data_IF_187538989320
#
_entry.id   IF_187538989320
#
_cell.length_a   1.000
_cell.length_b   1.000
_cell.length_c   1.000
_cell.angle_alpha   90.00
_cell.angle_beta   90.00
_cell.angle_gamma   90.00
#
_symmetry.space_group_name_H-M   'P 1'
#
loop_
_entity.id
_entity.type
_entity.pdbx_description
1 polymer ?
#
# COMPACT_ATOMS: atom_id res chain seq x y z
N UNK A 1 -16.99 -13.45 17.58
CA UNK A 1 -17.13 -14.90 18.31
C UNK A 1 -15.15 -14.73 18.52
N UNK A 2 -14.79 -13.93 20.20
CA UNK A 2 -15.67 -13.50 21.51
C UNK A 2 -15.63 -11.88 21.90
N UNK A 3 -16.02 -11.54 22.11
CA UNK A 3 -16.25 -10.09 22.58
C UNK A 3 -16.10 -10.18 23.87
N UNK A 4 -14.67 -10.64 24.86
CA UNK A 4 -14.41 -10.92 26.04
C UNK A 4 -14.21 -9.31 26.53
N UNK A 5 -14.63 -8.98 26.84
CA UNK A 5 -14.28 -7.72 28.13
C UNK A 5 -12.80 -8.43 29.18
N UNK A 6 -11.57 -7.59 28.16
CA UNK A 6 -10.45 -7.62 28.73
C UNK A 6 -10.98 -6.42 29.90
N UNK A 7 -11.08 -7.24 31.03
CA UNK A 7 -10.69 -6.59 32.74
C UNK A 7 -9.63 -6.07 33.12
N UNK A 8 -9.23 -5.46 33.26
CA UNK A 8 -8.02 -4.82 34.20
C UNK A 8 -8.10 -5.18 35.61
N UNK A 9 -7.58 -6.81 35.92
CA UNK A 9 -8.27 -6.90 37.55
C UNK A 9 -7.12 -6.27 38.30
N UNK A 10 -7.14 -4.76 38.77
CA UNK A 10 -6.64 -3.90 39.50
C UNK A 10 -6.49 -4.41 40.88
N UNK A 11 -6.81 -5.88 41.26
CA UNK A 11 -7.02 -5.85 42.45
C UNK A 11 -7.66 -7.41 42.87
N UNK A 12 -7.07 -8.61 42.13
CA UNK A 12 -7.27 -9.93 42.24
C UNK A 12 -5.79 -10.64 42.64
N UNK A 13 -5.19 -11.41 43.65
CA UNK A 13 -3.92 -11.61 43.99
C UNK A 13 -3.92 -12.67 43.35
N UNK A 14 -4.47 -13.98 42.77
CA UNK A 14 -4.82 -15.20 41.79
C UNK A 14 -5.10 -15.08 40.92
N UNK A 15 -5.06 -15.81 40.20
CA UNK A 15 -5.83 -15.62 38.74
C UNK A 15 -7.07 -16.12 38.41
N UNK A 16 -7.72 -15.21 38.15
CA UNK A 16 -9.19 -14.97 38.41
C UNK A 16 -10.07 -15.84 36.90
N UNK A 17 -9.56 -16.41 36.28
CA UNK A 17 -10.10 -17.16 34.97
C UNK A 17 -9.56 -18.02 34.67
N UNK A 18 -10.44 -19.06 34.25
CA UNK A 18 -10.80 -20.61 33.76
C UNK A 18 -11.07 -20.25 32.25
N UNK A 19 -9.92 -21.07 31.80
CA UNK A 19 -10.70 -21.53 30.27
C UNK A 19 -10.74 -23.14 30.01
N UNK A 20 -11.78 -23.69 29.45
CA UNK A 20 -12.49 -24.57 28.80
C UNK A 20 -12.59 -25.14 27.55
N UNK A 21 -11.98 -25.47 26.33
CA UNK A 21 -12.28 -26.13 25.00
C UNK A 21 -13.54 -26.74 25.06
N UNK A 22 -14.40 -26.99 24.45
CA UNK A 22 -15.66 -27.67 24.56
C UNK A 22 -15.48 -28.67 23.39
N UNK A 23 -15.32 -30.14 23.20
CA UNK A 23 -14.54 -31.40 22.29
C UNK A 23 -15.64 -31.22 21.32
N UNK A 24 -15.41 -31.36 20.13
CA UNK A 24 -15.87 -31.13 19.02
C UNK A 24 -16.65 -30.24 18.58
N UNK A 25 -15.68 -29.18 18.73
CA UNK A 25 -16.64 -27.89 18.31
C UNK A 25 -15.24 -26.58 18.53
N UNK A 26 -15.62 -24.95 18.47
CA UNK A 26 -14.93 -24.40 18.00
C UNK A 26 -15.09 -23.40 19.20
N UNK A 27 -15.70 -23.90 20.34
CA UNK A 27 -15.93 -23.32 21.47
C UNK A 27 -15.16 -23.33 22.28
N UNK A 28 -15.14 -22.04 23.32
CA UNK A 28 -14.53 -22.50 24.74
C UNK A 28 -15.44 -21.41 25.98
N UNK A 29 -15.31 -22.04 26.70
CA UNK A 29 -16.32 -21.95 28.48
C UNK A 29 -15.23 -20.62 29.19
N UNK A 30 -15.61 -19.79 29.13
CA UNK A 30 -14.66 -19.18 30.43
C UNK A 30 -15.65 -18.48 31.84
N UNK A 31 -15.15 -18.99 32.65
CA UNK A 31 -15.34 -19.09 33.83
C UNK A 31 -14.53 -17.79 34.49
N UNK A 32 -15.22 -16.75 35.03
CA UNK A 32 -14.33 -15.39 35.70
C UNK A 32 -15.37 -15.58 37.38
N UNK A 33 -14.35 -14.76 38.20
CA UNK A 33 -14.82 -14.31 39.41
C UNK A 33 -15.14 -13.43 39.68
N UNK A 34 -16.84 -13.18 39.94
CA UNK A 34 -17.00 -12.12 40.17
C UNK A 34 -16.92 -11.15 41.35
N UNK A 35 -16.01 -11.79 42.40
CA UNK A 35 -15.44 -10.87 43.21
C UNK A 35 -14.60 -10.01 42.99
N UNK A 36 -14.01 -9.50 41.98
CA UNK A 36 -12.68 -8.84 41.72
C UNK A 36 -13.10 -7.69 40.43
N UNK A 37 -13.03 -6.53 41.16
CA UNK A 37 -12.97 -5.06 40.54
C UNK A 37 -12.47 -5.20 39.39
N UNK A 38 -13.19 -4.71 38.02
CA UNK A 38 -12.51 -4.54 37.44
C UNK A 38 -12.66 -3.33 36.04
N UNK A 39 -11.37 -2.73 36.07
CA UNK A 39 -11.77 -1.41 35.28
C UNK A 39 -11.90 -1.89 33.74
N UNK A 40 -13.33 -0.80 33.52
CA UNK A 40 -13.69 -1.20 31.91
C UNK A 40 -12.71 -0.90 31.50
N UNK A 41 -11.59 -1.67 30.50
CA UNK A 41 -11.21 -1.30 29.16
C UNK A 41 -12.18 -1.24 27.81
N UNK A 42 -11.91 -0.19 27.10
CA UNK A 42 -12.37 -0.30 25.85
C UNK A 42 -12.13 -1.90 25.13
N UNK A 43 -13.77 -2.00 24.25
CA UNK A 43 -13.70 -3.04 24.11
C UNK A 43 -13.53 -3.54 22.98
N UNK A 44 -12.52 -4.76 23.03
CA UNK A 44 -11.71 -5.34 21.61
C UNK A 44 -12.60 -5.10 20.62
N UNK A 45 -12.65 -4.25 19.40
CA UNK A 45 -13.42 -5.12 18.71
C UNK A 45 -12.99 -6.01 17.29
N UNK A 46 -14.00 -6.45 16.88
CA UNK A 46 -13.20 -7.07 15.59
C UNK A 46 -13.17 -6.75 14.12
N UNK A 47 -13.27 -5.63 14.46
CA UNK A 47 -13.89 -4.62 12.98
C UNK A 47 -12.21 -4.07 12.28
N UNK A 48 -11.74 -4.48 10.89
CA UNK A 48 -10.74 -4.24 10.91
C UNK A 48 -10.27 -2.55 11.23
N UNK A 49 -9.34 -2.58 11.77
CA UNK A 49 -8.65 -1.24 11.49
C UNK A 49 -7.47 -0.69 10.35
N UNK A 50 -8.08 0.16 9.80
CA UNK A 50 -6.88 1.21 8.75
C UNK A 50 -5.34 1.53 9.73
N UNK A 51 -5.03 1.01 9.24
CA UNK A 51 -3.45 1.18 9.51
C UNK A 51 -2.78 2.42 8.54
N UNK A 52 -3.26 3.57 8.82
CA UNK A 52 -2.21 4.98 8.35
C UNK A 52 -0.85 4.61 8.03
N UNK A 53 -0.50 4.44 7.37
CA UNK A 53 1.42 4.05 7.28
C UNK A 53 1.96 5.50 7.11
N UNK A 54 2.45 5.94 8.55
CA UNK A 54 3.47 7.75 8.05
C UNK A 54 4.87 7.19 8.05
N UNK A 55 5.25 8.18 7.17
CA UNK A 55 6.79 8.07 6.96
C UNK A 55 8.02 7.04 7.62
N UNK A 56 7.80 6.97 8.81
CA UNK A 56 8.36 5.95 9.78
C UNK A 56 7.82 4.68 9.78
N UNK A 57 6.73 4.81 10.03
CA UNK A 57 6.53 2.98 9.64
C UNK A 57 6.35 2.68 8.52
N UNK A 58 6.54 2.86 7.27
CA UNK A 58 6.88 2.64 6.04
C UNK A 58 7.93 2.52 5.28
N UNK A 59 9.46 3.01 6.30
CA UNK A 59 10.64 3.02 6.25
C UNK A 59 10.72 1.42 7.33
N UNK A 60 10.04 0.98 8.27
CA UNK A 60 10.47 -0.02 9.10
C UNK A 60 9.82 -0.89 8.26
N UNK A 61 8.52 -0.92 7.33
CA UNK A 61 8.15 -2.00 6.36
C UNK A 61 8.98 -2.14 5.43
N UNK A 62 10.23 -1.61 5.08
CA UNK A 62 11.32 -1.50 3.70
C UNK A 62 12.07 -2.27 4.53
N UNK A 63 12.51 -2.27 5.85
CA UNK A 63 13.63 -2.95 6.29
C UNK A 63 12.97 -4.83 6.48
N UNK A 64 11.86 -4.75 6.62
CA UNK A 64 11.49 -5.85 6.84
C UNK A 64 11.08 -6.68 5.39
N UNK A 65 11.60 -6.16 4.21
CA UNK A 65 11.30 -6.68 3.03
C UNK A 65 11.20 -8.35 2.60
N UNK A 66 9.45 -8.73 2.44
CA UNK A 66 9.48 -9.89 1.67
C UNK A 66 10.92 -10.35 1.05
N UNK A 67 11.27 -11.58 0.53
CA UNK A 67 12.08 -11.82 -0.28
C UNK A 67 11.57 -11.84 -1.37
N UNK A 68 12.09 -10.94 -2.69
CA UNK A 68 12.24 -10.55 -3.87
C UNK A 68 13.21 -11.61 -4.99
N UNK A 69 12.59 -12.66 -5.74
CA UNK A 69 14.38 -13.11 -6.21
C UNK A 69 14.30 -12.15 -7.79
N UNK A 70 15.59 -12.01 -7.57
CA UNK A 70 16.33 -10.90 -8.79
C UNK A 70 16.13 -11.71 -9.94
N UNK A 71 16.13 -11.13 -11.33
CA UNK A 71 15.95 -12.11 -12.53
C UNK A 71 17.62 -12.59 -12.85
N UNK A 72 17.60 -13.70 -13.28
CA UNK A 72 18.82 -14.51 -13.29
C UNK A 72 19.68 -13.57 -14.41
N UNK A 73 19.16 -12.82 -15.17
CA UNK A 73 19.72 -12.31 -16.36
C UNK A 73 19.17 -10.47 -16.73
N UNK A 74 19.93 -9.79 -16.98
CA UNK A 74 19.03 -7.81 -17.55
C UNK A 74 19.91 -7.97 -18.65
N UNK A 75 19.41 -8.15 -19.65
CA UNK A 75 19.75 -6.76 -20.75
C UNK A 75 19.40 -6.19 -20.91
N UNK A 76 19.84 -4.93 -20.47
CA UNK A 76 19.37 -3.69 -20.78
C UNK A 76 19.65 -2.77 -22.19
N UNK A 77 20.42 -3.46 -23.02
CA UNK A 77 20.67 -3.06 -24.29
C UNK A 77 20.95 -3.47 -25.24
N UNK A 78 20.66 -3.63 -26.53
CA UNK A 78 20.19 -4.34 -27.67
C UNK A 78 21.59 -4.28 -28.39
N UNK A 79 21.94 -5.04 -29.02
CA UNK A 79 23.35 -4.58 -30.13
C UNK A 79 22.77 -3.09 -30.97
N UNK A 80 21.40 -3.79 -31.59
CA UNK A 80 21.10 -3.34 -32.85
C UNK A 80 20.22 -1.75 -32.33
N UNK A 81 20.14 -1.51 -31.05
CA UNK A 81 20.00 -0.19 -30.08
C UNK A 81 20.59 0.73 -30.78
N UNK A 82 20.72 1.39 -31.35
CA UNK A 82 21.39 2.66 -31.88
C UNK A 82 20.88 4.22 -31.49
N UNK A 83 21.01 4.63 -29.92
CA UNK A 83 20.71 5.23 -29.07
C UNK A 83 21.22 6.80 -30.24
N UNK A 84 22.50 6.57 -31.01
CA UNK A 84 22.57 7.53 -31.74
C UNK A 84 22.09 8.53 -32.82
N UNK A 85 21.03 7.63 -33.46
CA UNK A 85 19.63 7.86 -34.18
C UNK A 85 18.72 8.79 -33.79
N UNK A 86 18.50 9.06 -32.48
CA UNK A 86 17.99 10.76 -32.39
C UNK A 86 18.00 11.81 -32.39
N UNK A 87 17.47 12.85 -32.51
CA UNK A 87 17.64 14.10 -32.59
C UNK A 87 17.61 14.43 -34.38
N UNK A 88 17.72 13.49 -35.40
CA UNK A 88 17.60 13.82 -37.07
C UNK A 88 16.02 14.55 -37.65
N UNK A 89 15.35 14.48 -36.68
CA UNK A 89 13.69 15.11 -36.95
C UNK A 89 14.25 16.84 -37.32
N UNK A 90 13.98 16.94 -38.78
CA UNK A 90 14.07 18.39 -39.15
C UNK A 90 13.21 19.00 -38.15
N UNK A 91 13.48 20.75 -37.75
CA UNK A 91 12.32 21.19 -37.10
C UNK A 91 11.26 21.69 -37.71
N UNK A 92 10.23 21.53 -38.16
CA UNK A 92 9.36 21.94 -38.25
C UNK A 92 9.45 23.36 -39.02
N UNK A 93 10.16 23.55 -40.12
CA UNK A 93 10.40 25.06 -40.69
C UNK A 93 9.26 24.93 -41.93
N UNK A 94 8.62 25.56 -41.63
CA UNK A 94 7.60 25.63 -42.91
C UNK A 94 8.37 26.49 -44.10
N UNK A 95 8.36 26.06 -45.33
CA UNK A 95 9.14 26.47 -45.75
C UNK A 95 8.75 27.24 -46.04
N UNK A 96 9.57 28.71 -46.58
CA UNK A 96 8.67 30.01 -47.25
C UNK A 96 8.19 29.77 -48.73
N UNK A 97 8.66 28.67 -49.40
CA UNK A 97 8.28 28.17 -50.54
C UNK A 97 6.53 27.77 -50.59
N UNK A 98 6.36 27.21 -49.52
CA UNK A 98 4.79 27.34 -49.18
C UNK A 98 3.87 28.22 -48.99
N UNK A 99 4.42 29.37 -48.71
CA UNK A 99 3.81 30.54 -47.96
C UNK A 99 3.82 31.79 -49.24
N UNK A 100 4.78 31.36 -50.18
CA UNK A 100 4.94 32.36 -51.43
C UNK A 100 3.62 32.13 -52.07
N UNK A 101 3.23 31.25 -52.69
CA UNK A 101 1.84 30.99 -53.87
C UNK A 101 1.00 31.24 -52.55
N UNK A 102 0.34 31.26 -51.82
CA UNK A 102 -0.77 31.81 -51.63
C UNK A 102 -0.92 33.09 -51.10
N UNK A 103 0.46 34.26 -50.89
CA UNK A 103 0.80 35.67 -50.92
C UNK A 103 0.53 36.28 -51.96
N UNK A 104 0.99 35.72 -53.03
CA UNK A 104 1.13 36.38 -54.52
C UNK A 104 -0.32 36.09 -54.99
N UNK A 105 -1.23 34.73 -54.72
CA UNK A 105 -2.56 34.65 -55.19
C UNK A 105 -3.38 36.11 -54.09
N UNK A 106 -3.05 36.01 -52.96
CA UNK A 106 -3.75 37.36 -52.52
C UNK A 106 -3.28 38.84 -53.00
N UNK A 107 -2.24 38.99 -53.46
CA UNK A 107 -1.95 40.20 -54.21
C UNK A 107 -2.76 40.49 -55.55
N UNK A 108 -2.39 39.18 -56.22
CA UNK A 108 -3.04 39.17 -57.66
C UNK A 108 -4.50 39.16 -57.70
N UNK A 109 -5.63 39.07 -56.25
CA UNK A 109 -6.51 38.98 -56.19
C UNK A 109 -7.33 40.18 -55.65
N UNK A 110 -6.81 41.08 -55.78
CA UNK A 110 -7.29 42.68 -55.33
C UNK A 110 -7.20 43.21 -56.61
#
# INVERSE_FOLDING_TARGET
MVNAPLCLVTSCFNRSFVIQQIPSSNLFMVVVDSSCLCESVAPITMAPIEIRYNESLKCERLKAQKIRRRPESCHGFHPEENARECGGAPSLQAKMVLILPPLLLMLFSR
#
